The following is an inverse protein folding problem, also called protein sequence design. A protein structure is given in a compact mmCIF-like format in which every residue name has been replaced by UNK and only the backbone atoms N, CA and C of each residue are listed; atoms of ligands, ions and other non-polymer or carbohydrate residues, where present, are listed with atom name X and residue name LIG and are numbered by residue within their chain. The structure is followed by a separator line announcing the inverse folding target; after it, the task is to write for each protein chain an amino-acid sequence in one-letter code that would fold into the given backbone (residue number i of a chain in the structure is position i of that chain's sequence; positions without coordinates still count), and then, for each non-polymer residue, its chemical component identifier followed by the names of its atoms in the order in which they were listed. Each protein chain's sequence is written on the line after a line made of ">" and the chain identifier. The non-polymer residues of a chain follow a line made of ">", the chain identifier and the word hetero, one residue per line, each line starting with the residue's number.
data_IF_757650405091
#
_entry.id   IF_757650405091
#
_cell.length_a   1.000
_cell.length_b   1.000
_cell.length_c   1.000
_cell.angle_alpha   90.00
_cell.angle_beta   90.00
_cell.angle_gamma   90.00
#
_symmetry.space_group_name_H-M   'P 1'
#
loop_
_entity.id
_entity.type
_entity.pdbx_description
1 polymer ?
#
# COMPACT_ATOMS: atom_id res chain seq x y z
N UNK A 1 -34.00 7.87 -17.65
CA UNK A 1 -33.86 8.37 -16.60
C UNK A 1 -32.92 7.24 -15.93
N UNK A 2 -32.38 6.69 -16.39
CA UNK A 2 -31.12 5.68 -15.97
C UNK A 2 -30.08 6.15 -15.86
N UNK A 3 -29.63 7.46 -16.53
CA UNK A 3 -28.46 8.03 -16.51
C UNK A 3 -27.14 8.90 -15.44
N UNK A 4 -28.50 9.25 -14.73
CA UNK A 4 -28.34 10.00 -13.08
C UNK A 4 -27.30 9.02 -12.18
N UNK A 5 -28.07 8.21 -12.10
CA UNK A 5 -27.78 7.34 -10.73
C UNK A 5 -26.39 6.81 -10.55
N UNK A 6 -25.71 6.45 -11.94
CA UNK A 6 -24.63 5.85 -12.72
C UNK A 6 -23.45 6.62 -11.89
N UNK A 7 -23.54 8.27 -12.21
CA UNK A 7 -22.22 9.08 -11.79
C UNK A 7 -22.08 9.21 -10.27
N UNK A 8 -23.66 9.44 -9.64
CA UNK A 8 -23.76 9.42 -8.07
C UNK A 8 -22.97 8.37 -7.11
N UNK A 9 -23.11 7.20 -8.31
CA UNK A 9 -22.61 6.15 -7.56
C UNK A 9 -21.30 5.73 -7.53
N UNK A 10 -20.42 6.32 -8.95
CA UNK A 10 -19.48 6.16 -9.13
C UNK A 10 -18.17 7.23 -8.32
N UNK A 11 -18.87 8.46 -8.07
CA UNK A 11 -17.99 9.47 -7.19
C UNK A 11 -18.37 9.22 -6.43
N UNK A 12 -19.19 8.52 -5.35
CA UNK A 12 -18.96 7.90 -3.69
C UNK A 12 -18.61 6.93 -3.85
N UNK A 13 -18.01 5.98 -4.81
CA UNK A 13 -16.99 5.30 -4.66
C UNK A 13 -15.24 5.68 -4.50
N UNK A 14 -15.33 6.16 -5.43
CA UNK A 14 -14.26 7.62 -5.75
C UNK A 14 -13.59 8.16 -4.17
N UNK A 15 -14.39 9.07 -3.62
CA UNK A 15 -14.63 9.54 -2.35
C UNK A 15 -14.16 8.23 -1.51
N UNK A 16 -14.57 6.92 -1.04
CA UNK A 16 -14.80 6.01 -0.77
C UNK A 16 -13.11 5.42 -0.77
N UNK A 17 -12.53 5.21 -1.67
CA UNK A 17 -11.16 4.56 -1.93
C UNK A 17 -9.95 5.74 -1.48
N UNK A 18 -10.04 6.83 -1.88
CA UNK A 18 -9.49 7.80 -1.60
C UNK A 18 -9.52 8.35 0.32
N UNK A 19 -10.83 8.00 1.29
CA UNK A 19 -10.75 8.18 2.27
C UNK A 19 -10.33 7.06 2.64
N UNK A 20 -9.93 5.75 2.50
CA UNK A 20 -9.45 4.18 2.35
C UNK A 20 -8.16 4.46 2.40
N UNK A 21 -7.44 5.10 1.65
CA UNK A 21 -6.15 5.88 1.21
C UNK A 21 -5.19 6.36 2.35
N UNK A 22 -6.20 7.12 3.11
CA UNK A 22 -5.95 7.91 4.40
C UNK A 22 -6.28 7.14 5.66
N UNK A 23 -6.77 5.66 5.38
CA UNK A 23 -6.86 5.17 6.50
C UNK A 23 -5.67 4.96 7.19
N UNK A 24 -5.02 5.22 8.53
CA UNK A 24 -4.60 4.81 9.21
C UNK A 24 -3.89 3.33 9.32
N UNK A 25 -4.80 2.39 8.97
CA UNK A 25 -4.08 0.95 8.67
C UNK A 25 -3.55 0.94 7.59
N UNK A 26 -3.34 1.62 6.13
CA UNK A 26 -2.43 1.52 5.45
C UNK A 26 -0.99 2.07 5.90
N UNK A 27 -0.89 3.35 5.99
CA UNK A 27 0.09 3.77 6.76
C UNK A 27 0.87 2.93 7.61
N UNK A 28 0.01 2.18 8.49
CA UNK A 28 0.35 1.34 9.54
C UNK A 28 1.16 0.12 8.86
N UNK A 29 0.51 -0.31 7.34
CA UNK A 29 1.28 -1.69 7.13
C UNK A 29 2.79 -1.11 6.38
N UNK A 30 2.36 0.23 5.61
CA UNK A 30 3.69 0.55 5.17
C UNK A 30 4.81 0.97 6.52
N UNK A 31 4.78 1.38 7.16
CA UNK A 31 5.57 1.68 8.49
C UNK A 31 6.23 0.58 8.81
N UNK A 32 5.26 -0.37 9.53
CA UNK A 32 5.68 -1.72 9.71
C UNK A 32 6.58 -2.57 8.59
N UNK A 33 6.28 -2.40 7.29
CA UNK A 33 7.44 -3.05 6.76
C UNK A 33 8.80 -2.30 6.31
N UNK A 34 8.06 -1.27 6.70
CA UNK A 34 9.75 -0.18 6.66
C UNK A 34 10.56 -0.81 7.59
N UNK A 35 9.93 -0.34 8.71
CA UNK A 35 10.31 -0.74 10.20
C UNK A 35 10.93 -2.69 10.41
N UNK A 36 10.44 -3.33 9.58
CA UNK A 36 10.95 -4.79 9.39
C UNK A 36 12.43 -4.94 8.76
N UNK A 37 12.07 -4.25 7.24
CA UNK A 37 13.70 -3.71 6.42
C UNK A 37 14.46 -3.33 7.28
N UNK A 38 14.14 -2.02 8.03
CA UNK A 38 15.10 -1.58 8.46
C UNK A 38 15.93 -2.38 10.10
N UNK A 39 15.17 -3.29 10.45
CA UNK A 39 15.51 -4.57 11.71
C UNK A 39 16.48 -5.24 10.93
N UNK A 40 16.22 -5.58 9.65
CA UNK A 40 17.02 -6.53 8.92
C UNK A 40 18.36 -5.97 8.37
N UNK A 41 18.51 -4.47 8.21
CA UNK A 41 19.32 -3.88 7.77
C UNK A 41 20.08 -3.52 9.35
N UNK A 42 19.73 -3.57 10.47
CA UNK A 42 20.65 -3.31 11.62
C UNK A 42 20.91 -4.52 12.31
N UNK A 43 20.61 -5.84 12.14
CA UNK A 43 21.31 -6.88 12.14
C UNK A 43 22.30 -7.75 11.32
N UNK A 44 21.99 -6.90 10.02
CA UNK A 44 23.23 -7.48 8.95
C UNK A 44 22.75 -8.58 7.96
N UNK A 45 22.96 -8.48 6.58
CA UNK A 45 22.40 -9.66 5.65
C UNK A 45 23.72 -10.81 5.90
N UNK A 46 23.89 -11.71 6.36
CA UNK A 46 24.28 -12.59 6.61
C UNK A 46 24.41 -13.97 6.01
N UNK A 47 22.81 -14.15 5.10
CA UNK A 47 22.31 -15.27 4.34
C UNK A 47 21.93 -14.54 2.67
N UNK A 48 21.82 -15.38 1.97
CA UNK A 48 21.13 -15.32 0.73
C UNK A 48 19.80 -15.56 1.25
N UNK A 49 19.58 -16.50 2.47
CA UNK A 49 18.03 -16.03 2.94
C UNK A 49 17.54 -14.61 3.24
N UNK A 50 18.37 -13.75 3.93
CA UNK A 50 17.76 -12.85 4.02
C UNK A 50 17.79 -11.54 2.95
N UNK A 51 18.39 -11.71 2.04
CA UNK A 51 18.21 -11.20 1.18
C UNK A 51 16.72 -11.62 0.14
N UNK A 52 16.12 -12.70 0.38
CA UNK A 52 14.81 -12.96 0.28
C UNK A 52 14.01 -12.55 0.45
N UNK A 53 14.29 -12.39 2.32
CA UNK A 53 13.27 -11.79 2.90
C UNK A 53 13.24 -10.51 2.74
N UNK A 54 14.32 -9.78 2.59
CA UNK A 54 14.20 -7.87 2.07
C UNK A 54 14.12 -7.39 0.63
N UNK A 55 13.89 -8.89 -0.20
CA UNK A 55 13.50 -8.49 -1.63
C UNK A 55 11.46 -8.86 -1.16
N UNK A 56 11.30 -9.37 -0.33
CA UNK A 56 10.16 -10.01 -0.15
C UNK A 56 9.25 -8.57 0.59
N UNK A 57 9.73 -8.20 1.65
CA UNK A 57 9.36 -6.98 2.29
C UNK A 57 9.32 -5.72 1.42
N UNK A 58 10.55 -5.45 0.67
CA UNK A 58 10.45 -4.74 -0.36
C UNK A 58 9.48 -5.04 -1.13
N UNK A 59 8.73 -5.37 -2.63
CA UNK A 59 7.90 -6.36 -3.06
C UNK A 59 6.34 -6.06 -2.07
N UNK A 60 6.23 -6.00 -0.51
CA UNK A 60 5.33 -5.35 -0.01
C UNK A 60 5.51 -4.39 -0.08
N UNK A 61 6.32 -3.36 0.29
CA UNK A 61 6.15 -2.02 0.41
C UNK A 61 5.60 -1.64 -1.12
N UNK A 62 6.52 -1.61 -2.02
CA UNK A 62 6.08 -1.44 -3.35
C UNK A 62 4.13 -1.47 -3.49
N UNK A 63 4.14 -2.77 -3.33
CA UNK A 63 2.37 -3.35 -3.66
C UNK A 63 1.71 -2.32 -2.60
N UNK A 64 2.20 -1.88 -1.52
CA UNK A 64 1.19 -0.98 -0.53
C UNK A 64 1.05 0.74 -1.53
N UNK A 65 2.40 1.32 -1.96
CA UNK A 65 2.91 2.12 -2.74
C UNK A 65 1.85 2.10 -3.62
N UNK A 66 1.81 1.25 -4.44
CA UNK A 66 1.32 1.05 -5.71
C UNK A 66 -0.26 0.89 -5.64
N UNK A 67 -0.97 0.81 -4.66
CA UNK A 67 -2.19 0.71 -4.47
C UNK A 67 -3.03 2.09 -4.37
N UNK A 68 -2.02 2.70 -3.13
CA UNK A 68 -2.20 4.00 -3.28
C UNK A 68 -1.90 5.28 -4.37
N UNK A 69 -1.35 4.96 -5.69
CA UNK A 69 -1.08 5.25 -7.13
C UNK A 69 -2.05 4.95 -7.79
N UNK A 70 -2.19 3.81 -7.59
CA UNK A 70 -3.58 3.34 -8.84
C UNK A 70 -4.72 3.79 -7.92
N UNK A 71 -5.50 4.12 -6.75
CA UNK A 71 -6.23 4.58 -6.15
C UNK A 71 -6.50 6.08 -6.50
N UNK A 72 -5.02 7.28 -7.47
CA UNK A 72 -5.19 8.63 -7.80
C UNK A 72 -5.31 8.28 -8.87
N UNK A 73 -5.34 7.52 -9.79
CA UNK A 73 -5.11 7.11 -10.87
C UNK A 73 -6.77 7.10 -11.84
N UNK A 74 -7.71 7.19 -10.98
CA UNK A 74 -9.05 6.32 -11.34
C UNK A 74 -10.23 7.30 -11.01
#
# INVERSE_FOLDING_TARGET
>A
MLRGNAGVAASGAVRSRLAKAWSLKWLGQTVASVCWISSMLTYGINSPGDLLQLCAASAWLLANIATLVAADAD
#
